data_IF_753675487231
#
_entry.id   IF_753675487231
#
_cell.length_a   1.000
_cell.length_b   1.000
_cell.length_c   1.000
_cell.angle_alpha   90.00
_cell.angle_beta   90.00
_cell.angle_gamma   90.00
#
_symmetry.space_group_name_H-M   'P 1'
#
loop_
_entity.id
_entity.type
_entity.pdbx_description
1 polymer ?
#
# COMPACT_ATOMS: atom_id res chain seq x y z
N UNK A 1 13.33 3.44 24.55
CA UNK A 1 11.90 3.94 23.75
C UNK A 1 11.47 1.76 23.22
N UNK A 2 12.69 1.74 22.36
CA UNK A 2 12.73 0.13 22.07
C UNK A 2 12.61 -0.74 23.15
N UNK A 3 12.71 -0.97 24.10
CA UNK A 3 12.86 -1.80 24.99
C UNK A 3 11.71 -2.02 26.03
N UNK A 4 10.72 -1.62 25.53
CA UNK A 4 9.09 -1.41 25.97
C UNK A 4 8.56 -1.87 24.70
N UNK A 5 8.76 -2.40 23.73
CA UNK A 5 8.29 -3.01 21.83
C UNK A 5 8.71 -4.71 22.48
N UNK A 6 7.57 -5.49 22.12
CA UNK A 6 7.48 -6.67 22.28
C UNK A 6 8.43 -7.28 21.25
N UNK A 7 9.37 -8.37 21.79
CA UNK A 7 9.82 -8.93 20.85
C UNK A 7 9.30 -9.17 19.33
N UNK A 8 9.71 -9.54 17.98
CA UNK A 8 8.86 -9.71 16.90
C UNK A 8 8.79 -8.92 15.62
N UNK A 9 7.78 -8.76 15.12
CA UNK A 9 7.93 -7.80 13.54
C UNK A 9 7.54 -6.60 14.11
N UNK A 10 7.55 -6.21 14.87
CA UNK A 10 7.04 -4.44 15.25
C UNK A 10 8.43 -3.83 15.73
N UNK A 11 9.31 -4.87 16.53
CA UNK A 11 10.92 -4.61 17.23
C UNK A 11 11.38 -4.44 15.61
N UNK A 12 11.30 -5.29 14.89
CA UNK A 12 12.09 -5.69 13.72
C UNK A 12 12.03 -4.40 12.66
N UNK A 13 10.69 -4.02 12.68
CA UNK A 13 10.06 -2.29 12.08
C UNK A 13 10.79 -1.31 12.42
N UNK A 14 11.11 -0.95 13.31
CA UNK A 14 11.06 -0.10 14.22
C UNK A 14 12.38 0.12 14.78
N UNK A 15 13.01 -1.00 14.86
CA UNK A 15 14.67 -1.02 14.76
C UNK A 15 15.19 -0.62 13.54
N UNK A 16 14.74 -0.50 12.10
CA UNK A 16 15.21 0.13 11.00
C UNK A 16 14.94 1.59 10.79
N UNK A 17 15.57 2.68 10.68
CA UNK A 17 15.78 4.03 10.65
C UNK A 17 14.76 3.79 9.37
N UNK A 18 13.81 5.38 9.84
CA UNK A 18 13.06 5.79 8.29
C UNK A 18 13.90 6.61 7.62
N UNK A 19 13.64 6.43 5.94
CA UNK A 19 14.18 6.95 4.97
C UNK A 19 14.39 8.48 5.25
N UNK A 20 15.24 8.63 4.87
CA UNK A 20 15.50 11.06 4.81
C UNK A 20 14.67 11.27 3.67
N UNK A 21 13.83 12.30 4.35
CA UNK A 21 12.86 12.83 3.61
C UNK A 21 13.83 13.59 2.72
N UNK A 22 14.86 14.01 3.01
CA UNK A 22 15.22 14.45 1.91
C UNK A 22 15.92 14.00 0.36
N UNK A 23 16.31 12.46 0.90
CA UNK A 23 16.85 11.79 0.01
C UNK A 23 16.07 11.80 -1.55
N UNK A 24 16.80 11.10 -2.84
CA UNK A 24 16.03 10.73 -4.03
C UNK A 24 15.04 9.69 -4.13
N UNK A 25 14.26 9.98 -4.84
CA UNK A 25 13.28 9.19 -4.74
C UNK A 25 13.03 8.05 -5.65
N UNK A 26 14.16 8.56 -6.67
CA UNK A 26 14.22 7.34 -7.02
C UNK A 26 15.39 6.13 -7.02
N UNK A 27 16.10 6.95 -5.56
CA UNK A 27 17.21 5.62 -4.91
C UNK A 27 16.50 5.10 -3.92
N UNK A 28 15.43 5.42 -3.81
CA UNK A 28 14.78 5.04 -2.18
C UNK A 28 14.09 3.21 -2.26
N UNK A 29 14.67 2.52 -1.26
CA UNK A 29 13.47 1.70 -0.99
C UNK A 29 12.46 1.89 -0.60
N UNK A 30 11.07 1.05 -1.63
CA UNK A 30 10.03 1.39 -1.69
C UNK A 30 8.97 0.51 -1.50
N UNK A 31 7.89 0.10 -1.16
CA UNK A 31 6.88 -1.18 -0.91
C UNK A 31 5.61 -0.41 -1.69
N UNK A 32 5.40 -1.07 -2.43
CA UNK A 32 3.65 -0.65 -2.99
C UNK A 32 2.76 -2.00 -2.32
N UNK A 33 1.81 -1.28 -1.68
CA UNK A 33 0.50 -2.38 -1.11
C UNK A 33 -0.52 -1.93 -1.15
N UNK A 34 -1.27 -3.05 -1.64
CA UNK A 34 -2.71 -3.12 -1.27
C UNK A 34 -3.41 -3.77 -0.73
N UNK A 35 -4.40 -3.58 -0.06
CA UNK A 35 -5.26 -4.37 1.01
C UNK A 35 -6.81 -4.37 -0.27
N UNK A 36 -7.16 -5.74 0.16
CA UNK A 36 -8.74 -6.21 -0.16
C UNK A 36 -9.37 -6.29 1.55
N UNK A 37 -10.66 -5.87 1.26
CA UNK A 37 -10.98 -5.72 2.76
C UNK A 37 -12.49 -5.89 2.83
N UNK A 38 -13.43 -6.64 4.16
CA UNK A 38 -13.96 -6.92 4.04
C UNK A 38 -15.47 -5.95 4.44
N UNK A 39 -14.94 -4.94 3.92
CA UNK A 39 -15.82 -3.27 4.25
C UNK A 39 -14.73 -1.96 4.18
N UNK A 40 -15.45 -1.05 4.64
CA UNK A 40 -14.43 0.67 4.91
C UNK A 40 -13.84 0.83 6.28
N UNK A 41 -14.62 0.23 6.85
CA UNK A 41 -14.67 0.49 8.56
C UNK A 41 -14.29 -0.10 9.17
N UNK A 42 -12.06 0.04 9.36
CA UNK A 42 -11.55 -0.70 9.85
C UNK A 42 -11.62 -1.72 11.78
N UNK A 43 -12.72 -0.67 11.84
CA UNK A 43 -13.32 -1.02 13.46
C UNK A 43 -14.42 -2.15 13.34
N UNK A 44 -14.88 -2.21 12.48
CA UNK A 44 -15.95 -3.56 11.92
C UNK A 44 -15.65 -4.49 11.08
N UNK A 45 -14.71 -4.02 9.61
CA UNK A 45 -14.15 -4.90 9.28
C UNK A 45 -12.80 -5.00 8.97
N UNK A 46 -12.48 -6.15 8.44
CA UNK A 46 -11.66 -7.05 8.12
C UNK A 46 -10.44 -6.62 6.95
N UNK A 47 -9.18 -6.99 7.10
CA UNK A 47 -8.33 -7.06 6.28
C UNK A 47 -8.58 -8.76 5.62
N UNK A 48 -8.71 -8.65 4.53
CA UNK A 48 -8.99 -10.13 3.43
C UNK A 48 -7.95 -10.49 3.16
N UNK A 49 -7.15 -9.90 2.55
CA UNK A 49 -5.46 -9.81 1.77
C UNK A 49 -5.14 -9.05 1.54
N UNK A 50 -3.67 -9.11 1.38
CA UNK A 50 -2.41 -8.28 1.55
C UNK A 50 -2.05 -8.35 0.43
N UNK A 51 -1.03 -7.36 -0.72
CA UNK A 51 -0.50 -7.46 -2.01
C UNK A 51 0.65 -6.47 -1.89
N UNK A 52 1.76 -7.09 -2.09
CA UNK A 52 2.88 -6.32 -1.97
C UNK A 52 3.81 -6.53 -2.66
N UNK A 53 4.94 -5.46 -3.68
CA UNK A 53 5.91 -5.52 -4.16
C UNK A 53 6.84 -4.42 -3.50
N UNK A 54 8.31 -4.99 -3.77
CA UNK A 54 9.45 -3.77 -3.56
C UNK A 54 9.78 -3.09 -4.59
N UNK A 55 9.88 -2.05 -4.42
CA UNK A 55 10.71 -1.24 -5.48
C UNK A 55 11.71 -0.38 -4.98
N UNK A 56 12.79 -0.68 -5.89
CA UNK A 56 14.25 -0.72 -5.14
C UNK A 56 15.26 -0.05 -6.23
N UNK A 57 15.79 1.40 -5.72
CA UNK A 57 16.29 2.13 -6.73
C UNK A 57 15.32 2.25 -8.05
N UNK A 58 14.34 2.62 -8.22
CA UNK A 58 13.39 2.77 -8.89
C UNK A 58 12.70 1.67 -10.16
N UNK A 59 12.78 0.57 -9.42
CA UNK A 59 12.86 -0.82 -10.72
C UNK A 59 11.94 -1.56 -9.29
N UNK A 60 10.72 -2.08 -9.95
CA UNK A 60 10.05 -3.12 -9.39
C UNK A 60 10.61 -4.70 -9.49
N UNK A 61 10.67 -5.14 -8.27
CA UNK A 61 11.63 -6.87 -7.74
C UNK A 61 10.08 -7.66 -7.60
N UNK A 62 9.56 -8.29 -8.84
CA UNK A 62 8.51 -8.97 -9.20
C UNK A 62 8.83 -10.00 -8.42
N UNK A 63 10.24 -10.47 -7.62
CA UNK A 63 10.65 -11.89 -7.01
C UNK A 63 10.52 -11.37 -5.28
N UNK A 64 10.25 -10.16 -4.88
CA UNK A 64 9.60 -9.68 -3.59
C UNK A 64 7.85 -9.77 -3.73
N UNK A 65 7.43 -10.34 -4.62
CA UNK A 65 5.90 -9.73 -4.73
C UNK A 65 5.14 -11.12 -3.60
N UNK A 66 4.58 -10.68 -3.05
CA UNK A 66 3.45 -11.28 -2.03
C UNK A 66 2.21 -11.21 -2.03
N UNK A 67 1.49 -12.19 -2.29
CA UNK A 67 -0.11 -12.28 -1.60
C UNK A 67 -0.33 -12.87 -0.96
N UNK A 68 -0.82 -12.66 0.32
CA UNK A 68 -1.18 -13.43 1.43
C UNK A 68 -2.46 -13.38 1.78
N UNK A 69 -3.33 -14.27 2.12
CA UNK A 69 -4.86 -14.18 2.52
C UNK A 69 -5.03 -13.94 3.53
N UNK A 70 -5.75 -13.46 5.28
CA UNK A 70 -5.74 -13.22 6.05
C UNK A 70 -7.05 -14.45 6.28
N UNK A 71 -6.99 -15.26 7.59
CA UNK A 71 -7.81 -16.47 7.43
C UNK A 71 -8.74 -15.22 8.15
N UNK A 72 -9.92 -15.44 7.91
CA UNK A 72 -11.57 -15.22 8.95
C UNK A 72 -12.32 -15.97 9.45
N UNK A 73 -12.83 -15.59 10.81
CA UNK A 73 -14.02 -16.44 11.04
C UNK A 73 -15.32 -16.26 10.78
N UNK A 74 -15.83 -16.69 9.94
CA UNK A 74 -17.34 -16.27 9.90
C UNK A 74 -17.27 -15.88 8.22
N UNK A 75 -18.80 -15.47 7.66
CA UNK A 75 -18.74 -15.65 6.33
C UNK A 75 -18.31 -14.59 5.89
N UNK A 76 -17.79 -13.83 4.70
CA UNK A 76 -17.65 -12.58 3.99
C UNK A 76 -18.52 -12.19 3.38
N UNK A 77 -19.28 -10.78 3.18
CA UNK A 77 -20.62 -10.20 3.19
C UNK A 77 -20.44 -10.65 1.44
N UNK A 78 -21.73 -10.65 0.56
CA UNK A 78 -21.74 -11.68 -0.39
C UNK A 78 -20.88 -9.83 -1.56
N UNK A 79 -21.35 -8.82 -1.25
CA UNK A 79 -20.81 -7.64 -1.57
C UNK A 79 -19.31 -7.83 -1.76
N UNK A 80 -18.49 -7.96 -0.71
CA UNK A 80 -17.33 -7.82 -0.79
C UNK A 80 -16.44 -9.07 -1.69
N UNK A 81 -16.89 -10.29 -1.37
CA UNK A 81 -17.11 -11.50 -2.75
C UNK A 81 -17.12 -11.17 -4.24
N UNK A 82 -18.29 -10.54 -4.53
CA UNK A 82 -17.85 -10.34 -5.91
C UNK A 82 -17.21 -9.10 -6.15
N UNK A 83 -16.77 -7.94 -5.66
CA UNK A 83 -15.98 -7.26 -5.99
C UNK A 83 -14.44 -8.26 -6.06
N UNK A 84 -13.96 -8.32 -4.82
CA UNK A 84 -12.77 -9.29 -5.26
C UNK A 84 -12.35 -10.37 -5.64
N UNK A 85 -13.25 -10.95 -5.47
CA UNK A 85 -13.38 -12.22 -6.23
C UNK A 85 -13.00 -13.98 -5.00
N UNK A 86 -12.90 -13.48 -3.65
CA UNK A 86 -12.01 -14.09 -2.57
C UNK A 86 -13.38 -15.03 -1.50
N UNK A 87 -13.15 -16.07 -1.76
CA UNK A 87 -14.50 -16.75 -1.57
C UNK A 87 -14.42 -16.81 0.15
N UNK A 88 -14.96 -17.80 0.43
CA UNK A 88 -15.07 -18.17 2.01
C UNK A 88 -13.96 -19.28 2.35
N UNK A 89 -13.85 -19.81 1.46
CA UNK A 89 -12.93 -21.09 1.90
C UNK A 89 -11.85 -20.63 1.44
N UNK A 90 -10.97 -19.55 0.73
CA UNK A 90 -10.10 -18.86 0.56
C UNK A 90 -9.69 -18.08 1.99
N UNK A 91 -10.54 -17.76 2.88
CA UNK A 91 -9.71 -17.18 4.06
C UNK A 91 -9.97 -18.45 4.66
N UNK A 92 -10.83 -19.25 5.00
CA UNK A 92 -10.67 -20.18 5.67
C UNK A 92 -9.37 -20.67 5.74
N UNK A 93 -8.81 -21.38 4.33
CA UNK A 93 -7.74 -21.88 4.35
C UNK A 93 -6.20 -20.49 4.57
N UNK A 94 -6.90 -19.39 4.76
CA UNK A 94 -5.96 -18.00 4.70
C UNK A 94 -4.97 -18.12 5.91
N UNK A 95 -4.08 -17.28 6.42
CA UNK A 95 -3.03 -17.44 7.48
C UNK A 95 -3.51 -16.15 8.63
N UNK A 96 -3.11 -16.61 9.96
CA UNK A 96 -3.46 -15.58 10.72
C UNK A 96 -3.01 -13.95 10.48
N UNK A 97 -4.07 -13.24 10.87
CA UNK A 97 -3.76 -11.78 11.12
C UNK A 97 -2.71 -11.43 11.42
N UNK A 98 -1.60 -12.05 12.70
CA UNK A 98 -0.51 -11.85 13.55
C UNK A 98 0.97 -11.86 11.86
N UNK A 99 0.48 -13.25 11.04
CA UNK A 99 1.37 -13.53 10.48
C UNK A 99 1.75 -12.70 9.25
N UNK A 100 0.52 -12.38 8.73
CA UNK A 100 0.54 -11.79 7.72
C UNK A 100 0.88 -10.22 7.94
N UNK A 101 0.19 -9.90 8.95
CA UNK A 101 0.79 -8.38 9.44
C UNK A 101 2.93 -8.16 9.89
N UNK A 102 2.56 -9.39 10.67
CA UNK A 102 4.31 -9.62 10.64
C UNK A 102 4.81 -9.81 9.51
N UNK A 103 4.38 -10.58 8.82
CA UNK A 103 5.45 -10.08 7.25
C UNK A 103 5.60 -9.20 6.93
N UNK A 104 4.08 -8.39 6.66
CA UNK A 104 4.23 -7.05 6.12
C UNK A 104 4.67 -6.21 6.69
N UNK A 105 4.91 -5.99 8.25
CA UNK A 105 5.90 -5.02 9.11
C UNK A 105 7.55 -5.13 8.44
N UNK A 106 7.93 -6.49 8.27
CA UNK A 106 9.23 -6.84 7.57
C UNK A 106 9.68 -6.58 6.88
N UNK A 107 8.40 -6.10 5.74
CA UNK A 107 8.84 -5.89 4.01
C UNK A 107 8.73 -4.64 4.45
N UNK A 108 8.16 -3.54 5.27
CA UNK A 108 8.13 -2.34 5.86
C UNK A 108 9.71 -1.77 6.21
N UNK A 109 10.05 -2.19 7.02
CA UNK A 109 11.13 -1.94 7.40
C UNK A 109 12.19 -1.20 6.91
N UNK A 110 12.60 0.22 6.97
CA UNK A 110 13.30 0.55 6.26
C UNK A 110 12.71 1.31 5.22
N UNK A 111 11.69 1.10 4.52
CA UNK A 111 10.96 1.32 3.16
C UNK A 111 9.76 2.44 3.35
N UNK A 112 9.40 3.19 2.59
CA UNK A 112 8.35 4.25 2.60
C UNK A 112 7.53 3.05 2.05
N UNK A 113 6.09 3.39 2.33
CA UNK A 113 4.85 2.84 1.56
C UNK A 113 4.72 3.35 0.52
N UNK A 114 3.72 2.68 -0.29
CA UNK A 114 3.51 3.23 -2.00
C UNK A 114 2.18 2.64 -1.64
N UNK A 115 1.05 3.69 -2.28
CA UNK A 115 -0.10 2.63 -1.95
C UNK A 115 -1.63 4.06 -2.56
N UNK A 116 -2.84 3.36 -3.27
CA UNK A 116 -3.18 4.33 -3.83
C UNK A 116 -4.71 4.65 -3.02
N UNK A 117 -4.97 5.83 -3.15
CA UNK A 117 -5.88 5.95 -1.86
C UNK A 117 -5.70 5.66 -0.44
N UNK A 118 -3.87 5.90 -0.08
CA UNK A 118 -3.52 5.43 1.08
C UNK A 118 -4.32 5.21 2.48
N UNK A 119 -5.23 6.17 2.74
CA UNK A 119 -6.31 6.21 3.92
C UNK A 119 -6.47 5.00 4.72
N UNK A 120 -6.81 3.74 3.19
CA UNK A 120 -7.20 2.55 3.15
C UNK A 120 -6.34 1.63 4.14
N UNK A 121 -5.22 2.09 3.50
CA UNK A 121 -4.22 0.76 3.63
C UNK A 121 -3.37 1.29 5.25
N UNK A 122 -3.23 2.50 5.70
CA UNK A 122 -3.15 2.91 6.66
C UNK A 122 -4.10 2.53 7.77
N UNK A 123 -5.04 2.77 7.43
CA UNK A 123 -6.04 2.55 8.97
C UNK A 123 -6.69 1.64 9.02
N UNK A 124 -6.14 0.16 8.15
CA UNK A 124 -6.29 -0.82 8.30
C UNK A 124 -4.80 -1.28 9.03
N UNK A 125 -3.68 -1.11 8.55
CA UNK A 125 -2.81 -1.79 9.18
C UNK A 125 -2.50 -0.85 10.63
N UNK A 126 -2.76 0.71 10.81
CA UNK A 126 -2.57 1.58 12.13
C UNK A 126 -3.82 0.18 13.21
N UNK A 127 -5.01 -0.13 12.96
CA UNK A 127 -5.80 -1.05 13.38
C UNK A 127 -5.12 -2.49 13.57
N UNK A 128 -5.04 -3.02 12.64
CA UNK A 128 -4.38 -4.45 12.82
C UNK A 128 -2.88 -4.62 13.88
N UNK A 129 -2.36 -3.26 13.51
CA UNK A 129 -0.86 -3.17 14.59
C UNK A 129 -1.31 -2.26 16.00
N UNK A 130 -2.48 -2.41 16.19
CA UNK A 130 -3.67 -1.53 17.83
C UNK A 130 -3.70 -3.09 18.22
N UNK A 131 -4.59 -4.03 17.41
CA UNK A 131 -4.81 -5.16 17.86
C UNK A 131 -3.65 -5.84 18.31
N UNK A 132 -2.85 -6.19 17.46
CA UNK A 132 -2.19 -7.19 18.13
C UNK A 132 -0.77 -6.84 19.06
N UNK A 133 -0.57 -5.59 19.16
CA UNK A 133 0.69 -5.28 19.53
C UNK A 133 0.47 -3.89 20.85
N UNK A 134 -1.33 -3.56 20.83
CA UNK A 134 -1.05 -2.19 21.80
C UNK A 134 -0.71 -1.11 21.23
N UNK A 135 -0.24 -1.24 20.31
CA UNK A 135 0.45 0.04 19.57
C UNK A 135 0.61 0.27 17.80
N UNK A 136 0.51 1.32 17.44
CA UNK A 136 0.47 1.64 15.80
C UNK A 136 2.03 2.43 15.54
N UNK A 137 3.12 2.07 14.77
CA UNK A 137 3.72 2.76 14.33
C UNK A 137 3.58 3.98 13.68
N UNK A 138 4.61 4.74 12.88
CA UNK A 138 4.80 5.79 12.17
C UNK A 138 4.79 4.99 10.73
N UNK A 139 3.97 5.16 9.84
CA UNK A 139 4.26 4.41 8.10
C UNK A 139 4.44 5.95 7.31
N UNK A 140 5.22 6.28 6.97
CA UNK A 140 5.76 7.04 6.15
C UNK A 140 5.15 6.79 4.78
N UNK A 141 4.52 7.22 4.00
CA UNK A 141 3.21 6.54 2.98
C UNK A 141 3.05 8.06 2.22
N UNK A 142 3.54 7.55 0.44
CA UNK A 142 3.78 8.35 -0.86
C UNK A 142 1.74 7.97 -1.06
N UNK A 143 1.51 8.66 -1.26
CA UNK A 143 -0.19 8.35 -1.79
C UNK A 143 -0.26 8.52 -3.57
N UNK A 144 -0.41 7.80 -4.80
CA UNK A 144 -0.43 8.08 -5.95
C UNK A 144 -1.57 8.79 -6.02
N UNK A 145 -3.03 8.62 -5.50
CA UNK A 145 -4.09 9.38 -5.79
C UNK A 145 -3.91 11.35 -5.39
N UNK A 146 -3.30 11.04 -4.23
CA UNK A 146 -2.83 12.56 -4.18
C UNK A 146 -1.91 13.54 -4.89
N UNK A 147 -0.96 12.59 -5.10
CA UNK A 147 -0.12 13.22 -6.23
C UNK A 147 -0.66 13.65 -7.43
N UNK A 148 -1.68 12.63 -8.12
CA UNK A 148 -2.97 12.66 -9.50
C UNK A 148 -3.49 13.83 -9.38
N UNK A 149 -4.21 14.00 -7.96
CA UNK A 149 -4.83 15.34 -7.72
C UNK A 149 -4.07 16.86 -7.30
N UNK A 150 -3.28 16.66 -6.77
CA UNK A 150 -2.25 17.81 -6.91
C UNK A 150 -1.60 17.89 -8.44
N UNK A 151 -1.48 17.42 -8.91
CA UNK A 151 -1.03 17.69 -10.61
C UNK A 151 -2.14 18.67 -11.36
N UNK A 152 -3.91 17.66 -11.16
CA UNK A 152 -4.77 18.22 -11.83
C UNK A 152 -4.83 19.69 -11.64
N UNK A 153 -4.86 19.88 -10.20
CA UNK A 153 -5.38 21.00 -9.56
C UNK A 153 -4.42 21.88 -9.65
N UNK A 154 -2.91 21.75 -9.83
CA UNK A 154 -1.86 22.80 -10.39
C UNK A 154 -2.24 23.22 -11.94
N UNK A 155 -2.73 22.54 -12.49
CA UNK A 155 -3.36 22.79 -14.10
C UNK A 155 -4.60 23.03 -14.58
N UNK A 156 -5.19 23.40 -13.35
CA UNK A 156 -6.22 24.56 -13.08
C UNK A 156 -7.29 22.76 -14.28
N UNK A 157 -7.21 21.85 -13.82
CA UNK A 157 -7.84 20.90 -14.76
C UNK A 157 -9.17 20.40 -13.75
N UNK A 158 -10.54 20.34 -14.33
CA UNK A 158 -11.44 19.77 -13.59
C UNK A 158 -11.09 18.41 -13.51
N UNK A 159 -11.85 17.82 -12.15
CA UNK A 159 -11.53 16.42 -11.89
C UNK A 159 -12.92 15.99 -11.43
N UNK A 160 -13.20 15.30 -12.20
CA UNK A 160 -14.85 14.37 -11.98
C UNK A 160 -14.35 13.31 -11.28
N UNK A 161 -15.95 12.22 -11.30
CA UNK A 161 -15.95 11.60 -10.33
C UNK A 161 -15.61 10.22 -10.77
N UNK A 162 -14.38 9.57 -10.12
CA UNK A 162 -13.73 8.01 -10.60
C UNK A 162 -12.58 8.79 -11.37
N UNK A 163 -12.50 10.32 -11.98
CA UNK A 163 -11.03 10.48 -12.54
C UNK A 163 -9.56 10.50 -11.92
N UNK A 164 -9.91 9.67 -10.94
CA UNK A 164 -8.52 9.63 -9.55
C UNK A 164 -8.41 8.16 -9.72
N UNK A 165 -9.45 7.35 -10.24
CA UNK A 165 -9.40 5.57 -9.60
C UNK A 165 -8.63 5.25 -10.22
N UNK A 166 -7.36 4.33 -9.73
CA UNK A 166 -6.33 3.36 -10.01
C UNK A 166 -6.24 3.35 -11.58
N UNK A 167 -7.22 2.27 -11.70
CA UNK A 167 -7.41 2.12 -13.87
C UNK A 167 -7.25 3.59 -14.74
N UNK A 168 -8.36 4.50 -14.18
CA UNK A 168 -8.69 5.81 -14.84
C UNK A 168 -7.22 6.27 -15.17
N UNK A 169 -6.50 6.75 -13.88
CA UNK A 169 -4.70 7.46 -13.96
C UNK A 169 -4.36 6.40 -14.63
N UNK A 170 -3.67 4.95 -14.77
CA UNK A 170 -3.36 4.19 -15.24
C UNK A 170 -3.33 4.18 -16.99
N UNK A 171 -4.61 4.62 -17.08
CA UNK A 171 -5.05 4.64 -19.22
C UNK A 171 -4.67 6.14 -18.81
N UNK A 172 -4.86 7.24 -18.29
CA UNK A 172 -4.09 8.45 -18.30
C UNK A 172 -2.43 8.57 -18.74
N UNK A 173 -1.63 7.71 -18.41
CA UNK A 173 -0.30 7.31 -18.77
C UNK A 173 -0.36 6.57 -19.65
N UNK A 174 -1.49 5.83 -20.03
CA UNK A 174 -0.88 4.78 -21.15
C UNK A 174 0.02 3.40 -20.70
N UNK A 175 -0.57 3.21 -19.51
CA UNK A 175 -0.10 1.99 -18.39
C UNK A 175 -0.89 1.12 -19.32
N UNK A 176 -0.46 -0.52 -19.07
CA UNK A 176 -1.38 -1.68 -19.13
C UNK A 176 -2.68 -1.81 -18.33
N UNK A 177 -3.36 -2.48 -18.86
CA UNK A 177 -4.91 -2.79 -18.48
C UNK A 177 -4.82 -3.86 -17.05
N UNK A 178 -4.78 -4.05 -15.96
CA UNK A 178 -4.82 -5.32 -15.30
C UNK A 178 -6.42 -5.71 -14.77
N UNK A 179 -6.43 -7.10 -14.45
CA UNK A 179 -8.19 -6.87 -13.58
C UNK A 179 -7.86 -6.64 -11.95
N UNK A 180 -8.99 -5.80 -12.50
CA UNK A 180 -9.05 -4.71 -10.79
C UNK A 180 -8.82 -5.82 -9.93
N UNK A 181 -9.05 -5.41 -8.28
CA UNK A 181 -9.96 -5.77 -7.21
C UNK A 181 -8.51 -7.59 -6.90
N UNK A 182 -7.25 -7.64 -7.34
CA UNK A 182 -6.89 -8.12 -6.58
C UNK A 182 -5.48 -7.38 -5.86
N UNK A 183 -5.19 -8.13 -4.98
CA UNK A 183 -4.38 -6.97 -4.05
C UNK A 183 -3.39 -6.56 -4.69
N UNK A 184 -2.62 -7.94 -4.67
CA UNK A 184 -1.22 -8.05 -5.81
C UNK A 184 -1.10 -7.75 -7.17
N UNK A 185 -2.34 -7.66 -7.96
CA UNK A 185 -2.08 -6.73 -9.25
C UNK A 185 -2.52 -5.13 -9.33
N UNK A 186 -3.41 -4.72 -7.74
CA UNK A 186 -3.19 -3.91 -7.69
C UNK A 186 -2.64 -2.74 -7.05
N UNK A 187 -1.28 -3.30 -6.19
CA UNK A 187 -0.23 -3.00 -5.48
C UNK A 187 0.92 -2.60 -6.86
N UNK A 188 1.15 -3.74 -7.51
CA UNK A 188 1.75 -3.77 -8.86
C UNK A 188 1.48 -2.78 -9.30
N UNK A 189 0.28 -2.49 -9.72
CA UNK A 189 -0.25 -0.97 -10.75
C UNK A 189 -0.41 -0.47 -10.25
N UNK A 190 -0.61 0.21 -8.74
CA UNK A 190 0.16 1.11 -8.14
C UNK A 190 1.56 1.66 -7.98
N UNK A 191 2.29 0.45 -7.96
CA UNK A 191 3.98 0.65 -8.53
C UNK A 191 4.08 1.40 -9.86
N UNK A 192 3.58 0.74 -10.61
CA UNK A 192 3.78 1.20 -12.14
C UNK A 192 3.58 2.68 -12.48
N UNK A 193 2.15 2.74 -11.62
CA UNK A 193 1.46 4.41 -11.65
C UNK A 193 2.55 5.16 -11.13
N UNK A 194 3.19 5.09 -9.75
CA UNK A 194 4.18 6.19 -9.25
C UNK A 194 5.40 6.52 -10.35
N UNK A 195 6.12 4.79 -11.16
CA UNK A 195 7.23 5.12 -11.55
C UNK A 195 6.67 6.50 -12.83
N UNK A 196 5.56 5.92 -13.20
CA UNK A 196 4.98 6.78 -14.54
C UNK A 196 4.56 8.33 -14.16
N UNK A 197 4.31 8.97 -13.03
CA UNK A 197 3.69 10.10 -12.25
C UNK A 197 5.32 10.60 -11.96
N UNK A 198 6.18 10.07 -11.38
CA UNK A 198 7.98 10.51 -11.35
C UNK A 198 8.30 10.46 -12.83
N UNK A 199 8.22 9.67 -13.69
CA UNK A 199 8.64 10.03 -14.96
C UNK A 199 8.20 10.98 -16.09
N UNK A 200 6.70 11.71 -15.61
CA UNK A 200 6.04 13.01 -16.49
C UNK A 200 6.80 14.27 -15.72
N UNK A 201 7.49 13.77 -14.12
CA UNK A 201 8.57 15.45 -13.42
C UNK A 201 9.68 15.27 -13.89
N UNK A 202 10.38 16.68 -13.71
CA UNK A 202 11.55 16.88 -14.36
C UNK A 202 12.82 16.57 -13.96
N UNK A 203 13.06 15.28 -14.63
CA UNK A 203 14.17 14.38 -14.41
C UNK A 203 15.79 14.63 -14.23
N UNK A 204 15.18 16.13 -14.52
CA UNK A 204 17.07 16.79 -13.90
C UNK A 204 16.88 17.41 -13.11
N UNK A 205 16.08 17.42 -12.01
CA UNK A 205 16.32 17.79 -10.58
C UNK A 205 16.27 16.60 -9.84
N UNK A 206 16.88 16.81 -8.59
CA UNK A 206 16.33 15.94 -7.68
C UNK A 206 14.90 15.81 -7.03
N UNK A 207 14.43 14.64 -6.74
CA UNK A 207 12.76 15.05 -6.20
C UNK A 207 13.12 14.32 -5.17
N UNK A 208 12.99 14.93 -3.89
CA UNK A 208 13.37 14.29 -2.76
C UNK A 208 11.71 13.80 -1.85
N UNK A 209 12.11 12.77 -1.62
CA UNK A 209 10.76 12.50 -0.74
C UNK A 209 9.79 12.75 0.03
N UNK A 210 10.00 13.88 0.81
CA UNK A 210 8.94 14.88 1.21
C UNK A 210 7.81 16.08 0.04
N UNK A 211 8.47 15.86 -1.17
CA UNK A 211 7.06 16.25 -1.77
C UNK A 211 6.33 15.50 -2.41
N UNK A 212 6.49 13.83 -1.86
CA UNK A 212 5.41 13.00 -2.44
C UNK A 212 4.90 12.11 -0.79
N UNK A 213 5.43 12.63 -0.05
CA UNK A 213 4.64 12.26 1.48
C UNK A 213 3.02 12.93 1.61
N UNK A 214 2.61 11.86 2.21
CA UNK A 214 0.95 11.98 2.52
C UNK A 214 1.13 12.71 3.74
#
# INVERSE_FOLDING_TARGET
MLDSVPGGALRDYLSVPLVDKGSDIHSLPLLSLDFETSGLDAKKDHIVSAGYVAIEAGVIQLSSARHELVRLDGALTEHSVVIHGITDDDVSAGEALEVVTGNLLRALAGKTMVAHHAKIELTFLTQACQILYGMSPRFPVIDTMRIAKRWLERRNKHIEQGDLRLFNLRKRYGLPMYQAHNALSDAIATAELLQAQIGHMDSSKTLPLRQFLS
#
